data_IF_828539241040
#
_entry.id   IF_828539241040
#
_cell.length_a   1.000
_cell.length_b   1.000
_cell.length_c   1.000
_cell.angle_alpha   90.00
_cell.angle_beta   90.00
_cell.angle_gamma   90.00
#
_symmetry.space_group_name_H-M   'P 1'
#
loop_
_entity.id
_entity.type
_entity.pdbx_description
1 polymer ?
#
# COMPACT_ATOMS: atom_id res chain seq x y z
N UNK A 1 -62.07 -0.97 -24.28
CA UNK A 1 -60.86 -1.10 -24.35
C UNK A 1 -59.75 0.01 -24.64
N UNK A 2 -58.64 -0.06 -24.42
CA UNK A 2 -57.57 0.46 -24.53
C UNK A 2 -57.92 2.83 -24.70
N UNK A 3 -56.57 3.49 -24.28
CA UNK A 3 -55.48 3.13 -24.24
C UNK A 3 -55.07 4.65 -23.76
N UNK A 4 -54.27 4.99 -23.02
CA UNK A 4 -53.81 6.19 -22.35
C UNK A 4 -52.08 6.22 -23.02
N UNK A 5 -52.11 7.93 -23.80
CA UNK A 5 -50.78 7.88 -24.15
C UNK A 5 -50.71 9.42 -24.67
N UNK A 6 -49.23 10.54 -24.51
CA UNK A 6 -49.44 11.31 -25.16
C UNK A 6 -49.78 12.90 -24.41
N UNK A 7 -48.59 13.00 -23.77
CA UNK A 7 -48.41 14.74 -23.10
C UNK A 7 -47.81 15.22 -24.76
N UNK A 8 -48.10 16.94 -24.96
CA UNK A 8 -46.98 17.98 -24.37
C UNK A 8 -47.25 19.15 -24.26
N UNK A 9 -46.22 20.00 -24.04
CA UNK A 9 -46.18 21.32 -24.20
C UNK A 9 -46.23 21.62 -22.12
N UNK A 10 -45.66 22.31 -21.81
CA UNK A 10 -44.26 23.14 -21.85
C UNK A 10 -44.41 24.55 -21.59
N UNK A 11 -43.50 25.60 -21.13
CA UNK A 11 -43.17 26.76 -21.12
C UNK A 11 -41.25 26.85 -20.45
N UNK A 12 -41.17 28.11 -21.29
CA UNK A 12 -39.14 28.69 -20.99
C UNK A 12 -39.80 30.31 -20.54
N UNK A 13 -38.81 30.56 -20.13
CA UNK A 13 -37.24 30.30 -19.69
C UNK A 13 -36.89 30.73 -18.28
N UNK A 14 -35.72 30.52 -18.12
CA UNK A 14 -34.75 31.66 -18.17
C UNK A 14 -33.27 30.89 -17.50
N UNK A 15 -32.30 31.25 -17.14
CA UNK A 15 -30.79 31.01 -16.65
C UNK A 15 -30.52 32.34 -15.55
N UNK A 16 -29.75 32.14 -14.37
CA UNK A 16 -28.95 32.38 -13.82
C UNK A 16 -27.97 31.17 -13.15
N UNK A 17 -26.69 31.13 -13.35
CA UNK A 17 -25.94 29.55 -13.01
C UNK A 17 -25.11 30.82 -11.94
N UNK A 18 -25.85 30.70 -10.70
CA UNK A 18 -25.27 30.87 -9.43
C UNK A 18 -23.94 29.61 -8.78
N UNK A 19 -23.08 30.79 -8.93
CA UNK A 19 -21.53 30.05 -8.40
C UNK A 19 -21.17 29.16 -7.17
N UNK A 20 -21.66 28.28 -7.59
CA UNK A 20 -22.16 26.78 -6.45
C UNK A 20 -20.25 26.26 -5.85
N UNK A 21 -19.76 27.36 -5.26
CA UNK A 21 -18.60 27.38 -4.61
C UNK A 21 -18.78 26.87 -2.90
N UNK A 22 -18.95 25.69 -2.82
CA UNK A 22 -19.33 25.03 -1.26
C UNK A 22 -17.72 25.36 -0.86
N UNK A 23 -17.53 26.23 0.04
CA UNK A 23 -15.73 26.39 0.80
C UNK A 23 -15.41 25.65 1.20
N UNK A 24 -14.49 24.82 0.72
CA UNK A 24 -13.66 23.76 0.81
C UNK A 24 -13.02 23.88 2.21
N UNK A 25 -13.48 22.26 3.13
CA UNK A 25 -12.95 22.31 4.32
C UNK A 25 -11.13 22.05 4.37
N UNK A 26 -10.38 22.24 5.00
CA UNK A 26 -8.77 22.39 4.82
C UNK A 26 -7.90 21.32 3.89
N UNK A 27 -7.88 20.98 3.04
CA UNK A 27 -6.80 20.19 2.45
C UNK A 27 -5.73 20.66 2.20
N UNK A 28 -4.68 20.42 2.84
CA UNK A 28 -3.50 20.94 2.43
C UNK A 28 -2.25 19.42 2.67
N UNK A 29 -1.29 19.31 2.36
CA UNK A 29 -0.77 19.98 1.13
C UNK A 29 -1.22 20.25 -0.22
N UNK A 30 -1.28 21.64 -0.29
CA UNK A 30 -1.80 22.40 -1.22
C UNK A 30 -2.26 21.97 -3.00
N UNK A 31 -3.19 20.56 -3.11
CA UNK A 31 -3.62 20.02 -4.22
C UNK A 31 -4.00 18.56 -3.85
N UNK A 32 -3.91 18.14 -3.35
CA UNK A 32 -4.67 16.44 -2.72
C UNK A 32 -5.69 17.08 -2.29
N UNK A 33 -6.69 16.09 -2.94
CA UNK A 33 -8.45 15.81 -2.35
C UNK A 33 -8.77 14.74 -2.60
N UNK A 34 -10.31 14.57 -1.64
CA UNK A 34 -10.90 13.38 -1.67
C UNK A 34 -12.50 13.60 -1.80
N UNK A 35 -13.01 12.75 -3.11
CA UNK A 35 -14.31 13.34 -3.27
C UNK A 35 -15.26 11.94 -3.90
N UNK A 36 -16.07 11.95 -3.78
CA UNK A 36 -17.45 10.80 -4.33
C UNK A 36 -17.79 11.17 -5.88
N UNK A 37 -17.46 10.50 -6.92
CA UNK A 37 -17.96 10.64 -7.87
C UNK A 37 -19.58 9.73 -8.06
N UNK A 38 -20.65 10.11 -7.81
CA UNK A 38 -21.62 9.29 -7.62
C UNK A 38 -22.20 8.54 -8.94
N UNK A 39 -21.87 9.34 -10.14
CA UNK A 39 -21.64 8.92 -11.70
C UNK A 39 -21.20 7.72 -11.65
N UNK A 40 -19.87 7.32 -11.31
CA UNK A 40 -19.39 5.79 -11.19
C UNK A 40 -19.57 5.39 -10.15
N UNK A 41 -20.15 5.45 -8.52
CA UNK A 41 -20.05 4.83 -8.28
C UNK A 41 -19.19 4.17 -7.15
N UNK A 42 -18.25 5.33 -6.97
CA UNK A 42 -16.74 5.37 -6.43
C UNK A 42 -16.29 7.07 -5.56
N UNK A 43 -15.31 6.61 -4.71
CA UNK A 43 -14.36 7.52 -4.06
C UNK A 43 -13.32 7.71 -4.83
N UNK A 44 -12.73 8.71 -5.01
CA UNK A 44 -11.50 9.13 -5.15
C UNK A 44 -10.45 9.78 -4.95
N UNK A 45 -9.42 9.52 -4.68
CA UNK A 45 -8.22 10.16 -4.15
C UNK A 45 -7.61 10.67 -5.36
N UNK A 46 -7.23 11.89 -5.07
CA UNK A 46 -5.87 12.61 -6.02
C UNK A 46 -4.94 13.00 -5.25
N UNK A 47 -4.17 12.72 -5.54
CA UNK A 47 -2.68 13.72 -4.60
C UNK A 47 -2.83 15.04 -5.43
N UNK A 48 -1.58 15.71 -5.05
CA UNK A 48 -1.21 16.78 -5.18
C UNK A 48 -0.49 16.62 -6.49
N UNK A 49 -0.48 17.93 -8.12
CA UNK A 49 -0.02 17.86 -8.46
C UNK A 49 1.66 17.94 -9.26
N UNK A 50 2.20 17.11 -9.76
CA UNK A 50 3.56 17.00 -9.78
C UNK A 50 3.87 17.15 -11.11
N UNK A 51 5.21 17.40 -11.81
CA UNK A 51 6.11 17.12 -13.06
C UNK A 51 6.45 15.83 -13.03
N UNK A 52 6.49 15.18 -14.21
CA UNK A 52 7.30 13.80 -14.33
C UNK A 52 8.58 13.89 -15.10
N UNK A 53 9.60 14.62 -15.32
CA UNK A 53 10.74 14.23 -16.38
C UNK A 53 11.11 12.87 -17.25
N UNK A 54 10.95 12.98 -18.15
CA UNK A 54 11.32 11.56 -18.46
C UNK A 54 12.85 11.00 -18.20
N UNK A 55 12.96 9.44 -18.48
CA UNK A 55 14.19 8.53 -17.88
C UNK A 55 14.66 8.96 -16.08
N UNK A 56 13.71 9.66 -15.72
CA UNK A 56 13.87 9.75 -14.12
C UNK A 56 13.65 8.64 -13.04
N UNK A 57 14.10 7.92 -12.27
CA UNK A 57 14.09 7.19 -11.43
C UNK A 57 13.67 7.96 -10.25
N UNK A 58 12.37 7.25 -9.33
CA UNK A 58 12.17 7.54 -8.22
C UNK A 58 13.24 8.51 -6.93
N UNK A 59 14.22 7.98 -6.93
CA UNK A 59 15.26 8.32 -6.34
C UNK A 59 16.20 9.75 -6.97
N UNK A 60 15.66 10.33 -8.59
CA UNK A 60 15.93 11.69 -8.20
C UNK A 60 14.41 12.53 -8.87
N UNK A 61 13.39 11.95 -8.29
CA UNK A 61 12.26 12.74 -8.50
C UNK A 61 11.64 13.16 -7.72
N UNK A 62 11.39 14.17 -7.56
CA UNK A 62 10.34 15.17 -6.03
C UNK A 62 9.10 14.02 -5.70
N UNK A 63 8.96 13.34 -5.07
CA UNK A 63 7.61 12.83 -4.83
C UNK A 63 6.51 13.16 -4.38
N UNK A 64 4.91 12.68 -4.57
CA UNK A 64 3.52 13.63 -4.20
C UNK A 64 3.87 13.51 -2.74
N UNK A 65 3.65 14.94 -2.21
CA UNK A 65 3.66 14.98 -0.90
C UNK A 65 2.77 13.82 0.00
N UNK A 66 2.92 13.67 0.98
CA UNK A 66 1.82 13.05 2.02
C UNK A 66 0.62 13.69 2.17
N UNK A 67 -0.51 13.41 1.95
CA UNK A 67 -1.52 13.96 1.88
C UNK A 67 -2.56 13.16 3.15
N UNK A 68 -2.65 14.11 4.28
CA UNK A 68 -3.92 13.89 5.41
C UNK A 68 -5.58 14.30 4.90
N UNK A 69 -6.29 13.66 4.43
CA UNK A 69 -7.62 13.66 4.03
C UNK A 69 -8.88 13.08 4.64
N UNK A 70 -9.77 13.60 4.87
CA UNK A 70 -11.32 13.88 5.52
C UNK A 70 -12.45 12.85 4.34
N UNK A 71 -12.45 11.91 5.28
CA UNK A 71 -13.28 11.05 4.18
C UNK A 71 -14.73 11.62 4.05
N UNK A 72 -15.75 11.94 2.94
CA UNK A 72 -16.49 13.22 2.36
C UNK A 72 -17.90 12.69 2.80
N UNK A 73 -18.07 10.86 3.02
CA UNK A 73 -19.29 10.78 3.25
C UNK A 73 -19.33 9.14 3.81
N UNK A 74 -20.39 8.74 4.01
CA UNK A 74 -20.43 7.31 4.92
C UNK A 74 -20.58 6.47 3.80
N UNK A 75 -20.03 5.31 3.71
CA UNK A 75 -20.41 4.07 2.96
C UNK A 75 -19.66 3.03 3.33
N UNK A 76 -18.80 2.32 2.04
CA UNK A 76 -18.44 0.85 1.74
C UNK A 76 -17.67 0.70 0.75
N UNK A 77 -15.98 0.60 1.13
CA UNK A 77 -15.66 0.35 -0.62
C UNK A 77 -15.21 -0.93 -0.16
N UNK A 78 -15.43 -1.81 -1.87
CA UNK A 78 -15.60 -3.13 -1.76
C UNK A 78 -14.47 -3.42 -3.26
N UNK A 79 -13.28 -2.35 -3.85
CA UNK A 79 -12.29 -2.94 -5.40
C UNK A 79 -11.76 -1.49 -5.04
N UNK A 80 -10.15 -1.06 -5.35
CA UNK A 80 -9.60 -0.18 -6.02
C UNK A 80 -8.93 -0.34 -7.08
N UNK A 81 -8.26 0.41 -7.27
CA UNK A 81 -7.20 0.80 -8.42
C UNK A 81 -6.62 2.27 -8.40
N UNK A 82 -5.14 2.18 -8.21
CA UNK A 82 -4.40 3.35 -8.57
C UNK A 82 -3.82 3.42 -9.97
N UNK A 83 -3.62 4.88 -10.26
CA UNK A 83 -3.18 5.32 -11.96
C UNK A 83 -2.50 6.78 -11.88
N UNK A 84 -1.66 6.65 -12.77
CA UNK A 84 -1.12 8.35 -12.85
C UNK A 84 -1.90 8.92 -13.98
N UNK A 85 -2.56 10.29 -13.74
CA UNK A 85 -3.34 10.73 -14.71
C UNK A 85 -2.51 12.52 -15.26
N UNK A 86 -2.90 12.45 -16.52
CA UNK A 86 -2.52 13.98 -17.19
C UNK A 86 -3.16 14.81 -16.50
N UNK A 87 -2.96 16.48 -16.89
CA UNK A 87 -3.76 17.37 -16.07
C UNK A 87 -5.43 17.34 -16.84
N UNK A 88 -5.43 16.84 -17.84
CA UNK A 88 -6.90 16.29 -18.14
C UNK A 88 -7.32 15.59 -17.54
N UNK A 89 -7.14 14.77 -16.76
CA UNK A 89 -7.08 13.22 -15.99
C UNK A 89 -7.47 12.34 -17.09
N UNK A 90 -6.54 12.05 -18.29
CA UNK A 90 -6.69 10.91 -19.00
C UNK A 90 -5.43 10.13 -18.03
N UNK A 91 -5.44 8.91 -18.57
CA UNK A 91 -5.00 7.56 -17.59
C UNK A 91 -3.00 8.06 -18.26
N UNK A 92 -2.04 8.06 -17.93
CA UNK A 92 -0.75 7.70 -18.04
C UNK A 92 -0.23 6.24 -17.98
N UNK A 93 0.81 5.57 -18.48
CA UNK A 93 1.00 4.16 -18.26
C UNK A 93 1.01 3.99 -16.72
N UNK A 94 0.67 2.92 -16.88
CA UNK A 94 1.08 2.38 -15.29
C UNK A 94 1.77 1.68 -14.72
N UNK A 95 3.07 2.08 -15.41
CA UNK A 95 4.46 1.63 -15.28
C UNK A 95 5.10 3.01 -14.37
N UNK A 96 4.73 3.88 -14.73
CA UNK A 96 4.66 5.25 -13.68
C UNK A 96 4.59 4.75 -12.02
N UNK A 97 3.80 4.75 -11.59
CA UNK A 97 3.75 4.02 -10.22
C UNK A 97 4.96 3.00 -9.62
N UNK A 98 5.27 3.60 -8.40
CA UNK A 98 6.50 2.79 -7.81
C UNK A 98 5.40 1.95 -6.63
N UNK A 99 4.66 2.32 -6.11
CA UNK A 99 3.39 2.71 -5.28
C UNK A 99 3.05 3.36 -4.38
N UNK A 100 1.75 2.70 -4.16
CA UNK A 100 0.91 3.46 -3.14
C UNK A 100 0.29 3.04 -1.46
N UNK A 101 0.36 3.54 -0.91
CA UNK A 101 -0.28 3.32 0.56
C UNK A 101 -1.42 4.11 0.89
N UNK A 102 -2.55 3.74 1.44
CA UNK A 102 -4.01 4.14 2.21
C UNK A 102 -3.75 3.69 3.40
N UNK A 103 -3.55 4.52 4.45
CA UNK A 103 -3.37 4.20 6.11
C UNK A 103 -4.53 5.33 6.87
N UNK A 104 -5.07 4.45 7.62
CA UNK A 104 -5.65 5.03 8.74
C UNK A 104 -5.27 5.00 10.16
N UNK A 105 -4.66 6.55 10.08
CA UNK A 105 -3.77 6.92 11.22
C UNK A 105 -5.03 7.00 12.52
N UNK A 106 -5.72 6.37 13.27
CA UNK A 106 -6.97 6.89 14.12
C UNK A 106 -7.04 5.36 14.47
N UNK A 107 -6.92 4.02 14.26
CA UNK A 107 -7.14 3.09 14.61
C UNK A 107 -5.87 1.95 14.24
N UNK A 108 -5.95 1.09 15.12
CA UNK A 108 -4.43 0.55 15.07
C UNK A 108 -4.87 -0.76 14.53
N UNK A 109 -3.38 -1.36 13.54
CA UNK A 109 -3.30 -2.28 12.82
C UNK A 109 -4.08 -3.88 13.50
N UNK A 110 -4.30 -4.87 12.92
CA UNK A 110 -5.01 -5.87 13.44
C UNK A 110 -3.50 -6.51 14.87
N UNK A 111 -2.49 -6.49 14.41
CA UNK A 111 -1.89 -7.77 14.82
C UNK A 111 -0.91 -6.79 16.21
N UNK A 112 -0.73 -5.38 15.70
CA UNK A 112 0.49 -4.20 16.15
C UNK A 112 0.03 -3.16 16.24
N UNK A 113 0.53 -2.53 17.15
CA UNK A 113 -0.11 -1.10 17.44
C UNK A 113 0.68 0.17 17.04
N UNK A 114 0.35 -0.07 15.75
CA UNK A 114 0.63 0.80 14.55
C UNK A 114 -0.42 1.34 13.78
N UNK A 115 -0.42 2.21 12.98
CA UNK A 115 -1.34 2.66 11.75
C UNK A 115 -2.04 1.68 11.02
N UNK A 116 -3.48 1.49 11.43
CA UNK A 116 -4.18 0.20 10.12
C UNK A 116 -3.71 0.34 8.75
N UNK A 117 -3.70 -0.48 8.05
CA UNK A 117 -3.13 -0.21 6.39
C UNK A 117 -4.38 -0.64 5.58
N UNK A 118 -5.00 0.27 5.22
CA UNK A 118 -6.10 -0.13 4.42
C UNK A 118 -5.69 -0.40 2.90
N UNK A 119 -4.89 -0.08 2.10
CA UNK A 119 -4.65 -0.48 0.73
C UNK A 119 -3.21 -0.18 0.30
N UNK A 120 -2.41 -1.27 -0.21
CA UNK A 120 -1.29 -1.11 -0.92
C UNK A 120 -1.47 -1.38 -2.27
N UNK A 121 -0.80 -0.92 -3.52
CA UNK A 121 -0.31 -1.05 -4.85
C UNK A 121 1.09 -0.40 -5.24
N UNK A 122 1.61 -1.30 -5.82
CA UNK A 122 2.82 -1.72 -6.83
C UNK A 122 2.31 -2.05 -8.10
N UNK A 123 3.35 -1.58 -8.77
CA UNK A 123 2.91 -1.96 -10.36
C UNK A 123 2.48 -2.84 -11.06
N UNK A 124 2.72 -3.74 -9.90
CA UNK A 124 2.06 -5.44 -10.09
C UNK A 124 0.98 -5.70 -9.59
N UNK A 125 0.43 -4.42 -8.57
CA UNK A 125 -1.14 -5.15 -7.88
C UNK A 125 -1.97 -4.75 -8.64
N UNK A 126 -2.55 -4.11 -9.81
CA UNK A 126 -3.79 -3.91 -10.41
C UNK A 126 -4.40 -3.38 -9.91
N UNK A 127 -5.63 -3.73 -10.75
CA UNK A 127 -7.32 -3.50 -9.51
C UNK A 127 -7.47 -4.50 -9.08
N UNK A 128 -7.75 -4.63 -7.74
CA UNK A 128 -8.29 -5.11 -6.89
C UNK A 128 -9.76 -4.99 -6.53
N UNK A 129 -10.32 -6.38 -6.69
CA UNK A 129 -12.08 -6.45 -6.17
C UNK A 129 -12.43 -7.52 -5.37
N UNK A 130 -13.23 -7.23 -4.43
CA UNK A 130 -13.39 -7.98 -3.47
C UNK A 130 -15.19 -8.52 -4.01
N UNK A 131 -16.37 -9.04 -3.31
CA UNK A 131 -17.23 -9.13 -3.44
C UNK A 131 -18.27 -8.53 -3.26
N UNK A 132 -18.70 -7.27 -3.77
CA UNK A 132 -18.79 -6.51 -2.60
C UNK A 132 -20.46 -5.69 -2.55
N UNK A 133 -20.95 -7.20 -3.02
CA UNK A 133 -22.25 -7.74 -2.23
C UNK A 133 -22.01 -8.13 -0.73
N UNK A 134 -21.19 -8.98 -0.07
CA UNK A 134 -20.85 -9.56 0.71
C UNK A 134 -20.00 -8.26 1.46
N UNK A 135 -18.90 -7.88 0.61
CA UNK A 135 -17.62 -7.81 1.80
C UNK A 135 -17.25 -6.40 1.51
N UNK A 136 -17.06 -5.31 2.24
CA UNK A 136 -16.60 -4.20 2.42
C UNK A 136 -15.87 -3.80 3.03
N UNK A 137 -14.58 -2.47 3.07
CA UNK A 137 -14.31 -1.98 4.40
C UNK A 137 -15.22 -0.66 4.40
N UNK A 138 -15.78 -0.36 6.14
CA UNK A 138 -16.75 0.38 6.31
C UNK A 138 -15.53 1.62 6.32
N UNK A 139 -16.58 3.42 5.85
CA UNK A 139 -15.92 4.54 6.04
C UNK A 139 -16.99 5.20 6.25
N UNK A 140 -16.59 5.83 7.58
CA UNK A 140 -17.38 6.87 8.55
C UNK A 140 -17.12 8.22 7.79
N UNK A 141 -17.59 9.45 7.36
CA UNK A 141 -17.84 10.85 7.25
C UNK A 141 -17.27 11.32 8.30
N UNK A 142 -15.64 11.89 8.21
CA UNK A 142 -15.06 12.78 9.07
C UNK A 142 -13.43 12.08 9.51
N UNK A 143 -13.61 10.57 9.70
CA UNK A 143 -12.17 9.56 9.85
C UNK A 143 -11.25 10.14 9.16
N UNK A 144 -10.48 10.31 9.31
CA UNK A 144 -8.63 10.57 8.84
C UNK A 144 -8.49 9.84 7.53
N UNK A 145 -7.55 9.61 6.35
CA UNK A 145 -6.91 9.02 5.83
C UNK A 145 -5.42 9.70 5.35
N UNK A 146 -4.13 8.70 5.70
CA UNK A 146 -3.16 9.07 5.03
C UNK A 146 -2.74 8.70 3.77
N UNK A 147 -2.85 9.04 2.34
CA UNK A 147 -2.45 8.90 1.05
C UNK A 147 -1.07 8.98 1.26
N UNK A 148 -0.30 7.97 0.69
CA UNK A 148 1.15 8.21 -0.09
C UNK A 148 1.39 7.63 -1.06
N UNK A 149 1.97 8.33 -2.08
CA UNK A 149 2.54 8.16 -3.13
C UNK A 149 4.13 7.79 -3.21
N UNK A 150 4.55 6.91 -3.91
CA UNK A 150 6.08 6.80 -4.73
C UNK A 150 5.77 6.29 -6.53
N UNK A 151 6.19 7.79 -7.10
CA UNK A 151 6.23 7.26 -8.63
C UNK A 151 7.51 7.16 -9.18
N UNK A 152 7.66 7.18 -10.55
CA UNK A 152 8.70 7.03 -11.55
C UNK A 152 8.60 7.67 -12.98
N UNK A 153 9.33 7.43 -13.90
CA UNK A 153 9.74 7.89 -15.16
C UNK A 153 10.66 7.15 -15.44
N UNK A 154 10.57 6.05 -16.01
CA UNK A 154 11.84 5.06 -16.51
C UNK A 154 11.59 5.60 -18.29
N UNK A 155 10.21 6.05 -18.95
CA UNK A 155 9.84 6.35 -20.10
C UNK A 155 10.86 7.68 -20.51
N UNK A 156 11.01 8.07 -22.25
CA UNK A 156 11.49 8.93 -22.20
C UNK A 156 10.33 9.86 -22.55
N UNK A 157 9.59 10.02 -21.94
CA UNK A 157 8.59 11.23 -21.88
C UNK A 157 8.27 11.85 -21.17
N UNK A 158 8.03 13.28 -21.21
CA UNK A 158 7.79 14.07 -19.47
C UNK A 158 6.38 14.21 -19.83
N UNK A 159 5.67 14.33 -18.32
CA UNK A 159 4.40 14.67 -18.51
C UNK A 159 4.60 15.63 -17.12
N UNK A 160 3.63 16.74 -17.65
CA UNK A 160 3.23 18.00 -17.05
C UNK A 160 2.04 18.01 -15.79
N UNK A 161 2.16 18.11 -14.46
CA UNK A 161 0.80 18.34 -13.27
C UNK A 161 0.44 17.37 -13.57
N UNK A 162 0.73 16.45 -13.65
CA UNK A 162 0.40 14.77 -13.58
C UNK A 162 0.31 14.42 -12.51
N UNK A 163 -1.12 13.80 -11.49
CA UNK A 163 -1.60 12.89 -10.72
C UNK A 163 -1.57 11.45 -10.07
N UNK A 164 -1.02 11.07 -9.23
CA UNK A 164 -1.34 10.13 -9.03
C UNK A 164 -2.82 10.10 -8.15
N UNK A 165 -3.92 9.04 -9.15
CA UNK A 165 -5.31 8.70 -8.57
C UNK A 165 -5.56 7.32 -7.94
N UNK A 166 -5.86 7.62 -6.54
CA UNK A 166 -6.61 6.36 -6.59
C UNK A 166 -8.42 6.11 -6.23
N UNK A 167 -8.69 5.24 -7.61
CA UNK A 167 -10.28 4.96 -7.59
C UNK A 167 -10.68 3.37 -6.87
N UNK A 168 -11.48 4.02 -5.64
CA UNK A 168 -12.25 2.67 -4.95
C UNK A 168 -14.05 3.09 -5.63
N UNK A 169 -14.06 1.56 -5.91
CA UNK A 169 -15.83 1.20 -6.06
C UNK A 169 -16.11 1.35 -4.64
N UNK A 170 -17.04 2.45 -4.52
CA UNK A 170 -17.91 2.75 -3.42
C UNK A 170 -19.49 2.14 -3.06
N UNK A 171 -19.87 1.81 -2.55
CA UNK A 171 -21.12 1.69 -2.33
C UNK A 171 -21.70 2.74 -0.88
N UNK A 172 -22.29 3.90 -1.19
CA UNK A 172 -23.10 4.57 -0.23
C UNK A 172 -23.61 4.02 0.86
N UNK A 173 -23.68 4.43 2.28
CA UNK A 173 -24.47 4.35 3.30
C UNK A 173 -25.94 4.26 3.03
N UNK A 174 -26.82 3.17 3.51
CA UNK A 174 -27.82 2.71 3.46
C UNK A 174 -28.45 1.80 2.51
N UNK A 175 -27.78 1.26 1.83
CA UNK A 175 -27.72 0.05 1.10
C UNK A 175 -27.99 -1.19 1.78
N UNK A 176 -28.49 -2.09 1.66
CA UNK A 176 -28.65 -3.34 2.48
C UNK A 176 -27.36 -4.37 2.35
N UNK A 177 -26.18 -3.61 0.98
CA UNK A 177 -24.88 -4.29 1.06
C UNK A 177 -23.77 -3.16 1.33
N UNK A 178 -22.56 -3.88 1.40
CA UNK A 178 -22.10 -5.00 1.80
C UNK A 178 -22.94 -5.61 2.92
N UNK A 179 -22.86 -7.20 3.15
CA UNK A 179 -23.52 -7.89 4.34
C UNK A 179 -22.66 -7.99 5.39
N UNK A 180 -21.13 -8.01 4.98
CA UNK A 180 -20.46 -7.66 5.93
C UNK A 180 -19.18 -6.55 6.17
N UNK A 181 -19.12 -6.28 7.50
CA UNK A 181 -18.35 -5.42 7.45
C UNK A 181 -16.62 -5.81 7.48
N UNK A 182 -15.74 -5.47 6.07
CA UNK A 182 -14.80 -6.23 6.09
C UNK A 182 -13.14 -5.45 6.07
N UNK A 183 -12.60 -5.38 7.08
CA UNK A 183 -11.27 -4.64 7.06
C UNK A 183 -9.89 -5.52 7.08
N UNK A 184 -9.39 -4.90 6.19
CA UNK A 184 -7.80 -5.32 5.58
C UNK A 184 -6.67 -6.01 7.06
N UNK A 185 -6.03 -6.56 6.64
CA UNK A 185 -5.43 -6.65 8.20
C UNK A 185 -3.85 -7.67 7.07
N UNK A 186 -2.40 -7.18 7.83
CA UNK A 186 -1.19 -7.71 7.18
C UNK A 186 -0.48 -8.61 8.65
N UNK A 187 0.21 -9.26 8.49
CA UNK A 187 1.19 -9.41 9.68
C UNK A 187 2.77 -10.51 8.73
N UNK A 188 3.61 -9.37 8.94
CA UNK A 188 4.76 -9.80 8.22
C UNK A 188 6.25 -10.21 9.07
N UNK A 189 7.38 -10.95 8.56
CA UNK A 189 8.41 -11.54 9.32
C UNK A 189 9.44 -10.61 9.65
N UNK A 190 9.36 -9.20 8.75
CA UNK A 190 10.08 -8.14 9.21
C UNK A 190 9.69 -6.72 10.46
N UNK A 191 8.48 -7.49 11.02
CA UNK A 191 7.88 -6.74 12.10
C UNK A 191 8.59 -5.94 13.53
N UNK A 192 8.36 -5.10 14.20
CA UNK A 192 7.21 -4.29 13.91
C UNK A 192 7.22 -2.74 13.38
N UNK A 193 8.68 -2.58 12.88
CA UNK A 193 8.40 -1.49 12.12
C UNK A 193 9.74 -1.32 11.76
N UNK A 194 9.96 -0.46 10.41
CA UNK A 194 11.09 -0.62 9.28
C UNK A 194 10.28 -1.06 7.61
N UNK A 195 11.66 -1.57 7.26
CA UNK A 195 11.79 -1.81 5.54
C UNK A 195 10.94 -3.08 5.57
N UNK A 196 10.50 -4.02 5.25
CA UNK A 196 9.97 -5.20 5.07
C UNK A 196 10.97 -6.07 4.23
N UNK A 197 11.52 -5.83 3.88
CA UNK A 197 12.62 -6.72 3.12
C UNK A 197 13.85 -7.12 3.90
N UNK A 198 14.51 -8.08 4.10
CA UNK A 198 15.55 -8.31 4.61
C UNK A 198 16.59 -8.96 3.67
N UNK A 199 17.99 -8.82 4.30
CA UNK A 199 19.46 -9.68 3.62
C UNK A 199 18.76 -10.92 3.52
N UNK A 200 19.24 -11.69 2.73
CA UNK A 200 18.86 -12.97 2.46
C UNK A 200 20.33 -13.89 2.58
N UNK A 201 20.20 -14.84 3.59
CA UNK A 201 21.64 -15.71 3.55
C UNK A 201 21.83 -16.58 2.51
N UNK A 202 23.12 -16.73 2.05
CA UNK A 202 23.24 -18.36 1.31
C UNK A 202 22.39 -19.96 2.01
N UNK A 203 21.90 -20.48 0.73
CA UNK A 203 21.21 -21.65 1.06
C UNK A 203 20.33 -21.39 2.01
N UNK A 204 19.68 -22.28 2.94
CA UNK A 204 18.09 -22.25 3.50
C UNK A 204 17.89 -21.41 4.45
N UNK A 205 16.80 -21.02 4.91
CA UNK A 205 16.70 -20.10 5.61
C UNK A 205 15.56 -19.89 5.99
N UNK A 206 15.11 -19.67 6.97
CA UNK A 206 13.42 -19.05 7.66
C UNK A 206 13.34 -17.89 8.76
N UNK A 207 12.16 -16.86 8.37
CA UNK A 207 11.80 -16.14 9.17
C UNK A 207 10.86 -16.11 9.69
N UNK A 208 10.29 -15.69 11.34
CA UNK A 208 8.90 -15.93 11.53
C UNK A 208 8.83 -14.53 12.58
N UNK A 209 7.35 -14.46 12.70
CA UNK A 209 7.02 -13.25 13.64
C UNK A 209 5.76 -13.70 14.19
N UNK A 210 5.33 -13.21 15.78
CA UNK A 210 4.12 -13.37 16.04
C UNK A 210 3.41 -12.65 16.74
N UNK A 211 2.24 -12.50 16.69
CA UNK A 211 1.66 -11.60 17.32
C UNK A 211 -0.40 -12.31 17.72
N UNK A 212 -0.69 -11.06 18.31
CA UNK A 212 -2.75 -11.31 18.65
C UNK A 212 -3.20 -10.47 18.03
N UNK A 213 -4.43 -10.58 17.49
CA UNK A 213 -5.52 -9.88 16.90
C UNK A 213 -6.05 -8.85 18.03
N UNK A 214 -5.86 -7.55 17.91
CA UNK A 214 -6.82 -6.85 18.71
C UNK A 214 -8.35 -7.50 19.27
N UNK A 215 -8.61 -7.99 18.06
CA UNK A 215 -10.33 -8.23 18.60
C UNK A 215 -10.32 -9.35 17.69
N UNK A 216 -11.63 -10.26 18.44
CA UNK A 216 -12.29 -11.47 17.67
C UNK A 216 -13.11 -11.49 16.28
N UNK A 217 -12.72 -12.23 15.61
CA UNK A 217 -13.06 -11.84 14.13
C UNK A 217 -12.87 -13.25 13.24
N UNK A 218 -13.54 -13.22 12.01
CA UNK A 218 -13.09 -14.05 10.56
C UNK A 218 -12.13 -13.60 9.76
N UNK A 219 -11.07 -14.21 9.61
CA UNK A 219 -10.50 -14.46 8.35
C UNK A 219 -10.76 -15.17 6.92
N UNK A 220 -11.70 -14.15 6.42
CA UNK A 220 -12.20 -14.69 5.24
C UNK A 220 -11.60 -14.81 3.44
N UNK A 221 -10.16 -14.35 3.49
CA UNK A 221 -9.81 -14.29 2.29
C UNK A 221 -8.50 -13.95 2.61
N UNK A 222 -7.45 -14.94 2.41
CA UNK A 222 -5.85 -14.47 2.61
C UNK A 222 -4.78 -14.63 1.40
N UNK A 223 -3.91 -13.89 1.46
CA UNK A 223 -3.04 -14.48 0.37
C UNK A 223 -1.24 -14.46 1.40
N UNK A 224 -0.29 -14.48 0.52
CA UNK A 224 1.18 -13.76 0.71
C UNK A 224 1.96 -13.24 -0.17
N UNK A 225 2.96 -12.32 0.32
CA UNK A 225 4.10 -11.73 -0.87
C UNK A 225 5.27 -12.29 -0.12
N UNK A 226 6.29 -12.50 -1.13
CA UNK A 226 7.49 -12.90 -0.79
C UNK A 226 8.49 -12.71 -2.04
N UNK A 227 9.37 -12.53 -1.78
CA UNK A 227 11.00 -11.83 -3.00
C UNK A 227 11.23 -13.68 -3.27
N UNK A 228 11.94 -13.66 -4.67
CA UNK A 228 12.90 -14.94 -5.22
C UNK A 228 13.50 -15.48 -4.15
N UNK A 229 13.45 -16.71 -4.87
CA UNK A 229 14.07 -17.47 -3.79
C UNK A 229 12.98 -18.56 -2.70
N UNK A 230 12.57 -17.81 -2.21
CA UNK A 230 10.90 -17.82 -1.12
C UNK A 230 10.14 -19.42 -1.20
N UNK A 231 9.88 -20.06 -0.92
CA UNK A 231 9.72 -21.85 -1.43
C UNK A 231 8.59 -21.84 -0.73
N UNK A 232 8.26 -21.16 0.58
CA UNK A 232 6.79 -21.55 1.33
C UNK A 232 6.48 -20.48 2.32
N UNK A 233 5.47 -19.67 2.47
CA UNK A 233 4.59 -18.91 3.45
C UNK A 233 3.64 -19.78 4.23
N UNK A 234 3.61 -19.29 5.19
CA UNK A 234 2.55 -20.19 6.50
C UNK A 234 1.75 -19.05 7.29
N UNK A 235 0.64 -19.24 7.23
CA UNK A 235 -0.18 -18.35 8.79
C UNK A 235 -0.26 -19.28 9.18
N UNK A 236 -0.38 -19.40 11.23
CA UNK A 236 -0.73 -20.58 11.60
C UNK A 236 -1.45 -20.01 13.07
N UNK A 237 -2.33 -21.00 14.05
CA UNK A 237 -2.23 -20.60 15.16
C UNK A 237 -1.33 -21.23 16.06
N UNK A 238 -0.25 -20.07 16.86
CA UNK A 238 0.69 -21.08 17.62
C UNK A 238 0.37 -21.26 18.63
N UNK A 239 -1.55 -21.10 19.50
CA UNK A 239 -1.57 -21.83 20.30
C UNK A 239 -2.45 -23.17 20.49
N UNK A 240 -2.62 -23.47 19.16
CA UNK A 240 -3.32 -24.62 18.97
C UNK A 240 -2.68 -25.52 17.91
N UNK A 241 -1.73 -25.07 17.55
CA UNK A 241 -1.28 -25.81 15.96
C UNK A 241 -1.54 -25.97 14.81
N UNK A 242 -2.70 -25.23 14.69
CA UNK A 242 -3.61 -25.57 13.39
C UNK A 242 -2.91 -24.38 12.57
N UNK A 243 -2.65 -24.91 11.26
CA UNK A 243 -2.30 -24.61 10.02
C UNK A 243 -3.59 -23.92 8.57
N UNK A 244 -3.80 -22.62 9.31
CA UNK A 244 -4.89 -21.37 8.29
C UNK A 244 -4.27 -21.17 7.13
N UNK A 245 -3.48 -21.11 6.79
CA UNK A 245 -2.49 -20.90 5.52
C UNK A 245 -1.63 -21.93 5.13
N UNK A 246 -0.94 -22.03 4.22
CA UNK A 246 0.12 -23.04 4.03
C UNK A 246 0.15 -22.49 2.26
N UNK A 247 1.40 -21.93 1.47
CA UNK A 247 1.46 -22.28 0.16
C UNK A 247 3.03 -22.08 -0.14
N UNK A 248 3.39 -22.98 -1.18
CA UNK A 248 3.85 -22.57 -2.17
C UNK A 248 4.50 -21.38 -3.20
N UNK A 249 4.97 -20.44 -3.50
CA UNK A 249 4.83 -19.54 -4.51
C UNK A 249 4.59 -20.19 -5.83
N UNK A 250 4.21 -19.44 -6.80
CA UNK A 250 4.26 -20.05 -8.55
C UNK A 250 5.19 -18.95 -9.09
N UNK A 251 6.35 -19.60 -9.63
CA UNK A 251 7.22 -19.17 -10.40
C UNK A 251 6.59 -18.68 -12.06
N UNK A 252 7.66 -18.12 -12.53
CA UNK A 252 7.85 -17.54 -14.19
C UNK A 252 8.83 -18.70 -14.52
N UNK A 253 8.95 -18.57 -16.26
CA UNK A 253 9.24 -19.22 -16.75
C UNK A 253 11.23 -19.10 -16.42
N UNK A 254 11.62 -18.06 -16.20
CA UNK A 254 12.90 -18.07 -15.43
C UNK A 254 13.31 -18.89 -14.18
N UNK A 255 12.37 -18.33 -13.53
CA UNK A 255 12.48 -19.30 -11.87
C UNK A 255 12.38 -17.89 -11.04
N UNK A 256 11.33 -16.69 -11.68
CA UNK A 256 10.97 -15.49 -10.98
C UNK A 256 9.54 -16.12 -10.17
N UNK A 257 9.56 -15.67 -8.96
CA UNK A 257 7.79 -15.83 -7.99
C UNK A 257 6.80 -14.66 -8.89
N UNK A 258 5.93 -15.62 -9.84
CA UNK A 258 4.99 -14.72 -10.11
C UNK A 258 4.05 -14.64 -9.72
N UNK A 259 3.74 -15.35 -8.52
CA UNK A 259 2.76 -15.24 -7.83
C UNK A 259 2.81 -15.95 -6.85
N UNK A 260 1.68 -15.90 -5.22
CA UNK A 260 1.91 -16.63 -4.35
C UNK A 260 0.00 -16.83 -3.98
N UNK A 261 -0.28 -18.18 -4.16
CA UNK A 261 -1.44 -18.48 -3.87
C UNK A 261 -2.55 -18.12 -2.87
N UNK A 262 -3.57 -17.45 -3.59
CA UNK A 262 -4.65 -16.79 -2.69
C UNK A 262 -5.78 -17.83 -2.19
N UNK A 263 -6.01 -17.80 -0.71
CA UNK A 263 -7.12 -18.72 -0.31
C UNK A 263 -7.98 -17.68 0.41
N UNK A 264 -9.31 -18.82 -0.64
CA UNK A 264 -10.86 -18.33 0.02
C UNK A 264 -11.30 -18.47 1.27
N UNK A 265 -11.46 -18.32 2.28
CA UNK A 265 -12.26 -19.36 3.48
C UNK A 265 -13.75 -19.05 3.60
N UNK A 266 -14.34 -18.09 2.58
CA UNK A 266 -15.69 -18.44 2.56
C UNK A 266 -16.23 -19.60 1.37
N UNK A 267 -17.62 -19.87 1.84
CA UNK A 267 -18.30 -20.15 1.24
C UNK A 267 -19.52 -21.08 1.37
N UNK A 268 -20.03 -22.15 1.01
CA UNK A 268 -21.69 -22.80 1.64
C UNK A 268 -21.66 -23.52 2.64
N UNK A 269 -20.28 -23.65 3.26
CA UNK A 269 -20.20 -24.42 4.72
C UNK A 269 -19.58 -23.22 5.53
N UNK A 270 -19.59 -21.94 5.35
CA UNK A 270 -18.94 -21.08 6.72
C UNK A 270 -18.36 -19.71 5.96
N UNK A 271 -17.89 -18.61 6.87
CA UNK A 271 -17.52 -17.29 6.47
C UNK A 271 -15.87 -17.47 6.32
N UNK A 272 -15.12 -17.99 6.98
CA UNK A 272 -14.14 -18.08 7.43
C UNK A 272 -13.75 -18.62 8.94
N UNK A 273 -12.04 -18.82 9.21
CA UNK A 273 -11.67 -19.12 10.11
C UNK A 273 -11.71 -18.35 11.08
N UNK A 274 -12.12 -18.49 12.28
CA UNK A 274 -12.36 -17.88 13.58
C UNK A 274 -11.26 -17.26 14.53
N UNK A 275 -10.25 -16.56 15.11
CA UNK A 275 -9.02 -15.71 15.33
C UNK A 275 -9.43 -14.70 16.71
N UNK A 276 -8.87 -15.12 17.63
CA UNK A 276 -9.48 -15.12 19.01
C UNK A 276 -7.94 -14.09 19.84
N UNK A 277 -8.17 -12.57 20.49
CA UNK A 277 -6.85 -12.29 20.94
C UNK A 277 -6.19 -13.20 22.15
N UNK A 278 -6.64 -14.08 22.88
CA UNK A 278 -6.11 -14.67 23.80
C UNK A 278 -5.55 -15.41 23.13
N UNK A 279 -5.48 -15.97 21.92
CA UNK A 279 -4.51 -16.48 21.08
C UNK A 279 -3.38 -15.95 20.11
N UNK A 280 -2.20 -17.15 20.37
CA UNK A 280 -0.95 -16.50 19.29
C UNK A 280 -0.99 -16.99 18.54
N UNK A 281 -0.96 -16.11 16.88
CA UNK A 281 -0.62 -16.60 15.46
C UNK A 281 1.09 -16.29 15.35
N UNK A 282 1.18 -17.11 14.70
CA UNK A 282 2.58 -17.07 13.94
C UNK A 282 2.49 -17.16 12.27
N UNK A 283 3.10 -16.13 11.34
CA UNK A 283 3.60 -15.93 10.17
C UNK A 283 5.23 -16.44 10.30
N UNK A 284 5.18 -17.72 9.26
CA UNK A 284 6.90 -18.31 8.43
C UNK A 284 6.83 -18.02 7.33
N UNK A 285 7.92 -17.62 6.80
CA UNK A 285 8.64 -17.74 5.59
C UNK A 285 9.84 -19.19 5.74
N UNK A 286 10.02 -19.67 4.34
CA UNK A 286 11.03 -20.31 4.29
C UNK A 286 11.35 -20.10 2.73
N UNK A 287 12.90 -20.11 2.54
CA UNK A 287 13.82 -19.48 1.43
C UNK A 287 14.99 -20.66 1.61
N UNK A 288 15.48 -20.78 0.23
CA UNK A 288 16.35 -21.48 -0.35
C UNK A 288 17.31 -21.13 -1.40
N UNK A 289 18.38 -19.85 -1.03
CA UNK A 289 19.48 -19.17 -1.77
C UNK A 289 19.83 -20.16 -2.56
N UNK A 290 20.08 -20.39 -4.08
CA UNK A 290 21.03 -21.20 -4.43
C UNK A 290 22.29 -20.46 -4.92
N UNK A 291 22.47 -19.20 -4.43
CA UNK A 291 23.87 -18.47 -4.61
C UNK A 291 25.06 -18.37 -3.24
N UNK A 292 26.42 -18.46 -4.06
CA UNK A 292 26.86 -18.26 -2.46
C UNK A 292 27.71 -17.17 -1.46
N UNK A 293 26.46 -15.96 -1.85
CA UNK A 293 26.21 -14.51 -1.48
C UNK A 293 24.78 -14.30 -0.77
N UNK A 294 25.33 -13.73 0.51
CA UNK A 294 24.03 -12.50 0.84
C UNK A 294 23.05 -11.68 -0.06
N UNK A 295 21.93 -12.08 -0.23
CA UNK A 295 21.51 -11.03 -1.06
C UNK A 295 20.61 -9.92 -0.45
N UNK A 296 21.29 -8.54 -0.17
CA UNK A 296 20.65 -7.63 0.52
C UNK A 296 18.98 -7.46 -0.16
N UNK A 297 18.13 -7.04 0.93
CA UNK A 297 17.03 -7.20 0.63
C UNK A 297 16.39 -7.99 -0.61
N UNK A 298 16.85 -9.47 -0.24
CA UNK A 298 16.83 -10.63 -1.34
C UNK A 298 15.19 -11.79 -0.47
N UNK A 299 14.82 -11.03 0.70
CA UNK A 299 13.86 -11.60 1.05
C UNK A 299 12.58 -10.72 1.48
N UNK A 300 11.32 -11.20 1.59
CA UNK A 300 10.74 -10.43 2.14
C UNK A 300 9.29 -11.60 2.50
N UNK A 301 8.17 -11.41 3.79
CA UNK A 301 7.49 -12.19 4.41
C UNK A 301 6.48 -11.65 4.84
N UNK A 302 5.03 -11.43 4.16
CA UNK A 302 3.89 -10.87 4.01
C UNK A 302 2.96 -11.66 4.17
N UNK A 303 1.85 -12.51 4.97
CA UNK A 303 0.81 -12.62 4.64
C UNK A 303 -0.49 -11.22 5.08
N UNK A 304 -1.09 -10.93 4.06
CA UNK A 304 -2.60 -10.51 4.73
C UNK A 304 -3.42 -10.80 4.05
N UNK A 305 -4.98 -10.44 3.98
CA UNK A 305 -5.94 -10.56 3.59
C UNK A 305 -6.95 -9.83 4.36
N UNK A 306 -8.27 -10.25 4.44
CA UNK A 306 -9.57 -9.74 4.46
C UNK A 306 -10.24 -10.03 5.99
N UNK A 307 -10.55 -9.26 6.84
CA UNK A 307 -11.08 -10.05 7.87
C UNK A 307 -12.38 -9.22 8.88
N UNK A 308 -13.29 -9.82 8.94
CA UNK A 308 -14.36 -9.68 9.56
C UNK A 308 -14.39 -9.94 10.82
N UNK A 309 -14.78 -8.54 11.38
CA UNK A 309 -15.07 -8.89 13.04
C UNK A 309 -15.70 -9.19 13.63
N UNK A 310 -16.13 -10.34 14.50
CA UNK A 310 -17.61 -10.39 15.60
C UNK A 310 -18.49 -9.23 15.24
N UNK A 311 -19.76 -9.52 15.78
CA UNK A 311 -20.89 -8.84 15.57
C UNK A 311 -20.87 -8.31 16.99
N UNK A 312 -20.85 -6.96 16.87
CA UNK A 312 -20.83 -5.98 17.88
C UNK A 312 -19.04 -5.25 18.55
N UNK A 313 -18.65 -6.03 18.10
CA UNK A 313 -16.57 -5.53 17.96
C UNK A 313 -16.93 -4.30 17.08
N UNK A 314 -16.22 -3.06 18.00
CA UNK A 314 -16.03 -2.21 17.40
C UNK A 314 -14.28 -2.15 17.22
N UNK A 315 -13.52 -1.71 16.33
CA UNK A 315 -12.14 -1.71 15.86
C UNK A 315 -11.64 -0.26 16.64
N UNK A 316 -10.37 -1.63 17.81
CA UNK A 316 -9.70 -0.54 18.43
C UNK A 316 -8.91 0.83 17.82
N UNK A 317 -9.07 2.06 18.16
CA UNK A 317 -8.49 3.64 18.52
C UNK A 317 -6.79 3.56 18.46
N UNK A 318 -6.04 3.82 17.91
CA UNK A 318 -4.94 4.45 17.54
C UNK A 318 -4.33 4.56 19.02
N UNK A 319 -3.37 4.16 19.90
CA UNK A 319 -2.55 4.52 20.63
C UNK A 319 -1.70 5.71 20.38
N UNK A 320 -1.84 6.73 20.04
CA UNK A 320 -0.43 7.71 19.76
C UNK A 320 0.13 7.97 20.49
N UNK A 321 0.61 7.07 21.89
CA UNK A 321 1.33 7.26 22.37
C UNK A 321 2.22 6.60 22.38
N UNK A 322 2.00 5.27 21.93
CA UNK A 322 2.86 3.67 21.98
C UNK A 322 4.13 4.29 21.65
N UNK A 323 5.38 3.86 20.95
CA UNK A 323 6.53 4.04 21.12
C UNK A 323 6.57 3.10 19.16
N UNK A 324 5.70 2.37 18.93
CA UNK A 324 5.43 1.45 17.90
C UNK A 324 4.85 2.76 17.01
N UNK A 325 3.57 2.50 17.41
CA UNK A 325 2.83 3.85 16.50
C UNK A 325 3.45 5.13 16.12
N UNK A 326 4.36 5.37 17.03
CA UNK A 326 5.53 6.96 16.95
C UNK A 326 6.91 6.55 15.80
N UNK A 327 6.93 5.47 15.73
CA UNK A 327 7.81 5.42 14.98
C UNK A 327 7.31 5.25 13.27
N UNK A 328 6.25 4.08 13.31
CA UNK A 328 5.36 4.07 12.34
C UNK A 328 5.21 5.24 11.57
N UNK A 329 4.35 6.20 12.09
CA UNK A 329 3.82 7.41 12.10
C UNK A 329 4.90 8.16 11.17
N UNK A 330 6.37 8.39 11.53
CA UNK A 330 7.53 9.10 11.46
C UNK A 330 7.48 8.48 10.17
N UNK A 331 7.76 7.43 9.75
CA UNK A 331 7.87 6.44 8.64
C UNK A 331 7.14 6.89 7.36
N UNK A 332 5.55 6.54 7.76
CA UNK A 332 4.80 6.74 6.62
C UNK A 332 4.10 8.28 6.30
N UNK A 333 4.53 9.05 7.33
CA UNK A 333 4.56 10.27 7.06
C UNK A 333 5.89 11.06 6.67
N UNK A 334 6.92 10.26 6.02
CA UNK A 334 8.60 10.83 5.60
C UNK A 334 9.15 11.65 6.51
N UNK A 335 8.75 11.82 7.35
CA UNK A 335 9.64 12.87 8.93
C UNK A 335 11.07 12.10 9.20
N UNK A 336 11.30 10.85 9.34
CA UNK A 336 12.39 10.37 9.49
C UNK A 336 12.99 9.95 7.91
N UNK A 337 14.38 10.26 7.97
CA UNK A 337 15.17 10.33 6.89
C UNK A 337 15.83 8.72 6.22
N UNK A 338 14.50 7.76 6.57
CA UNK A 338 14.99 6.79 6.24
C UNK A 338 14.97 6.40 4.51
N UNK A 339 16.44 6.09 4.36
CA UNK A 339 17.27 5.44 3.15
C UNK A 339 16.56 6.64 2.01
N UNK A 340 16.41 7.68 2.19
CA UNK A 340 18.26 8.53 1.46
C UNK A 340 19.05 8.20 1.48
N UNK A 341 19.66 8.09 0.88
CA UNK A 341 21.31 7.32 0.95
C UNK A 341 22.12 8.53 0.36
N UNK A 342 22.80 8.76 1.46
CA UNK A 342 23.09 10.12 1.42
C UNK A 342 23.16 11.49 0.82
N UNK A 343 23.04 12.48 0.68
CA UNK A 343 23.13 13.58 0.01
C UNK A 343 25.09 13.83 -0.36
N UNK A 344 25.75 13.67 -1.09
CA UNK A 344 26.78 13.90 -1.69
C UNK A 344 27.09 15.31 -1.67
N UNK A 345 27.26 15.96 -0.76
CA UNK A 345 27.98 17.11 -0.19
C UNK A 345 29.04 17.24 -1.39
N UNK A 346 28.88 18.69 -2.33
CA UNK A 346 30.24 19.07 -2.90
C UNK A 346 31.54 18.87 -2.75
N UNK A 347 32.43 18.28 -2.36
CA UNK A 347 33.62 18.26 -2.15
C UNK A 347 33.98 20.08 -2.82
N UNK A 348 34.71 20.78 -1.72
CA UNK A 348 34.83 21.98 -2.92
C UNK A 348 36.55 21.74 -3.33
N UNK A 349 36.31 22.18 -4.52
CA UNK A 349 37.47 21.97 -5.99
C UNK A 349 38.75 23.03 -5.28
N UNK A 350 39.25 21.84 -4.47
CA UNK A 350 41.05 22.24 -4.44
C UNK A 350 41.51 22.91 -5.51
N UNK A 351 41.95 24.06 -6.07
CA UNK A 351 42.92 24.36 -7.33
C UNK A 351 43.89 24.58 -6.41
N UNK A 352 45.02 24.18 -6.23
CA UNK A 352 46.29 23.97 -6.38
C UNK A 352 47.23 23.01 -6.91
N UNK A 353 48.47 24.18 -7.82
CA UNK A 353 49.10 23.24 -8.09
C UNK A 353 51.03 23.83 -7.27
N UNK A 354 51.78 23.03 -8.46
CA UNK A 354 52.94 23.51 -7.76
C UNK A 354 54.06 23.28 -6.56
N UNK A 355 55.04 22.29 -6.12
CA UNK A 355 55.81 21.66 -6.53
C UNK A 355 57.48 21.12 -6.08
N UNK A 356 57.66 20.67 -6.53
CA UNK A 356 59.19 20.23 -6.55
C UNK A 356 59.70 18.61 -5.73
N UNK A 357 60.54 17.84 -6.29
CA UNK A 357 61.84 17.32 -5.10
C UNK A 357 61.21 15.98 -4.42
N UNK A 358 62.48 14.49 -5.26
CA UNK A 358 63.54 14.68 -5.31
C UNK A 358 63.77 13.24 -5.39
N UNK A 359 65.32 13.10 -5.35
CA UNK A 359 66.54 12.04 -5.92
C UNK A 359 65.92 10.75 -6.34
N UNK A 360 66.66 10.04 -6.72
CA UNK A 360 67.13 8.66 -7.18
C UNK A 360 67.40 7.51 -5.69
N UNK A 361 67.23 6.46 -6.07
CA UNK A 361 67.63 5.09 -5.89
C UNK A 361 67.56 4.11 -6.25
N UNK A 362 68.73 3.34 -6.69
CA UNK A 362 68.76 1.77 -7.07
C UNK A 362 68.55 1.16 -6.23
N UNK A 363 67.37 -0.40 -6.58
CA UNK A 363 68.12 -1.53 -6.02
C UNK A 363 68.03 -2.70 -7.03
N UNK A 364 69.03 -3.52 -7.06
CA UNK A 364 68.16 -5.17 -8.18
C UNK A 364 67.17 -6.03 -7.66
N UNK A 365 67.08 -6.36 -8.73
CA UNK A 365 66.61 -8.22 -8.20
C UNK A 365 67.67 -8.89 -8.21
N UNK A 366 67.11 -10.16 -7.61
CA UNK A 366 67.84 -11.02 -7.40
C UNK A 366 67.60 -11.82 -8.92
N UNK A 367 68.38 -13.33 -8.83
CA UNK A 367 67.70 -14.22 -10.07
C UNK A 367 68.77 -15.06 -10.01
N UNK A 368 69.12 -16.67 -9.61
CA UNK A 368 67.37 -17.71 -9.71
C UNK A 368 67.12 -17.38 -8.35
#
# INVERSE_FOLDING_TARGET
MMRHRSLPLALLLALDPGDGRHPGLPGDAAGARIFTDLGRGALVIDLAPLDLPGNTPHHQLAQPPVATLEIPADGSIHGFRVAVVDSAGRELPDELIHHFNLIDPDHRELFLPISRRLLAAGRETGPVRLPGLLFGLPLKRGEHVVASAMVENLTPATYHQARVRLVMDFTPAGRPWPLFRASPWQMDVAFPVGDKSFTLPPGRSSRTYEGRPAVPGKVVGLGGHMHDYGRLIEFVDATTGEVIYHAAPVGDAAGHIASVPVSRLYGWTGLGVHIAPDHTYRVSVYYDNPTAQSIPDGGMGVVGGLFVPDRGVEWPAADRTDSLYQQDYRHYMRLGGGHEMPMRMPMPMSVGAHQHGAAHTHREKPTP
#
